data_IF_255313660328
#
_entry.id   IF_255313660328
#
_cell.length_a   1.000
_cell.length_b   1.000
_cell.length_c   1.000
_cell.angle_alpha   90.00
_cell.angle_beta   90.00
_cell.angle_gamma   90.00
#
_symmetry.space_group_name_H-M   'P 1'
#
loop_
_entity.id
_entity.type
_entity.pdbx_description
1 polymer ?
#
# COMPACT_ATOMS: atom_id res chain seq x y z
N UNK A 1 8.09 -3.71 11.62
CA UNK A 1 7.38 -2.11 11.67
C UNK A 1 6.64 -1.68 10.58
N UNK A 2 5.36 -1.59 10.08
CA UNK A 2 4.76 -1.19 9.08
C UNK A 2 4.60 0.28 9.08
N UNK A 3 4.83 0.96 7.34
CA UNK A 3 5.15 2.36 7.59
C UNK A 3 3.58 2.57 6.68
N UNK A 4 3.21 3.78 6.46
CA UNK A 4 2.41 3.98 5.42
C UNK A 4 2.68 3.48 4.29
N UNK A 5 3.96 3.71 3.96
CA UNK A 5 4.58 2.79 2.30
C UNK A 5 3.77 1.76 2.43
N UNK A 6 4.36 0.67 3.62
CA UNK A 6 3.58 -0.69 3.37
C UNK A 6 2.65 -0.93 3.07
N UNK A 7 1.41 0.14 4.11
CA UNK A 7 -0.02 0.00 4.01
C UNK A 7 -0.34 0.12 2.82
N UNK A 8 -0.24 1.48 2.37
CA UNK A 8 -0.27 2.02 1.03
C UNK A 8 0.21 0.94 0.13
N UNK A 9 1.20 -0.23 -0.27
CA UNK A 9 1.39 -1.00 -0.87
C UNK A 9 -0.24 -2.02 -0.99
N UNK A 10 -0.10 -2.34 0.18
CA UNK A 10 -1.09 -4.09 0.80
C UNK A 10 -2.70 -3.01 -0.13
N UNK A 11 -2.91 -1.98 0.38
CA UNK A 11 -4.00 -1.24 -0.11
C UNK A 11 -3.93 -1.78 -1.87
N UNK A 12 -3.32 -0.56 -2.37
CA UNK A 12 -3.05 -0.51 -4.07
C UNK A 12 -3.02 -2.74 -4.27
N UNK A 13 -2.00 -3.61 -3.84
CA UNK A 13 -2.06 -4.43 -4.10
C UNK A 13 -3.97 -5.42 -4.30
N UNK A 14 -4.69 -5.22 -2.96
CA UNK A 14 -6.31 -5.58 -2.44
C UNK A 14 -7.01 -4.69 -3.11
N UNK A 15 -6.46 -3.85 -3.81
CA UNK A 15 -7.67 -3.24 -5.20
C UNK A 15 -7.32 -4.15 -6.37
N UNK A 16 -6.22 -4.17 -7.15
CA UNK A 16 -5.69 -4.89 -7.76
C UNK A 16 -6.36 -6.29 -7.84
N UNK A 17 -6.21 -6.84 -6.57
CA UNK A 17 -6.70 -8.44 -6.38
C UNK A 17 -8.39 -8.31 -7.01
N UNK A 18 -9.28 -7.14 -6.36
CA UNK A 18 -10.76 -7.18 -6.35
C UNK A 18 -10.84 -6.92 -7.92
N UNK A 19 -9.85 -6.20 -8.70
CA UNK A 19 -10.02 -5.77 -10.47
C UNK A 19 -10.17 -7.49 -11.37
N UNK A 20 -8.70 -7.88 -10.63
CA UNK A 20 -8.47 -9.20 -10.87
C UNK A 20 -10.09 -10.23 -10.97
N UNK A 21 -10.61 -10.76 -9.92
CA UNK A 21 -11.22 -11.24 -9.31
C UNK A 21 -13.02 -11.13 -10.31
N UNK A 22 -12.77 -9.41 -10.21
CA UNK A 22 -14.23 -9.56 -11.27
C UNK A 22 -13.89 -9.93 -12.99
N UNK A 23 -12.59 -9.32 -13.31
CA UNK A 23 -12.69 -10.33 -14.68
C UNK A 23 -12.31 -11.64 -14.97
N UNK A 24 -12.00 -12.82 -13.75
CA UNK A 24 -12.30 -13.74 -13.64
C UNK A 24 -13.73 -14.31 -13.71
N UNK A 25 -14.25 -14.14 -12.70
CA UNK A 25 -15.77 -13.75 -12.90
C UNK A 25 -16.33 -13.45 -14.22
N UNK A 26 -16.16 -12.65 -14.97
CA UNK A 26 -16.98 -12.18 -15.93
C UNK A 26 -16.57 -13.45 -16.99
N UNK A 27 -15.69 -14.18 -17.02
CA UNK A 27 -14.81 -15.36 -17.34
C UNK A 27 -15.50 -16.82 -17.67
N UNK A 28 -16.56 -16.38 -16.43
CA UNK A 28 -16.55 -17.86 -15.58
C UNK A 28 -16.18 -18.54 -14.78
N UNK A 29 -14.73 -18.01 -14.28
CA UNK A 29 -13.64 -18.47 -13.75
C UNK A 29 -13.36 -18.23 -12.01
N UNK A 30 -14.22 -19.18 -10.89
CA UNK A 30 -14.62 -18.83 -10.21
C UNK A 30 -13.42 -19.43 -8.97
N UNK A 31 -12.54 -19.74 -9.36
CA UNK A 31 -11.10 -20.10 -8.08
C UNK A 31 -10.32 -19.44 -7.21
N UNK A 32 -11.08 -18.33 -7.61
CA UNK A 32 -10.58 -17.40 -6.38
C UNK A 32 -11.73 -17.42 -5.23
N UNK A 33 -12.84 -18.85 -5.11
CA UNK A 33 -14.07 -18.88 -4.36
C UNK A 33 -13.85 -20.16 -3.99
N UNK A 34 -12.71 -20.77 -3.23
CA UNK A 34 -12.73 -21.68 -3.30
C UNK A 34 -13.90 -22.91 -2.18
N UNK A 35 -14.02 -22.21 -1.41
CA UNK A 35 -15.68 -22.68 -0.75
C UNK A 35 -16.69 -22.64 -1.65
N UNK A 36 -16.75 -21.06 -2.39
CA UNK A 36 -17.76 -21.45 -3.46
C UNK A 36 -17.91 -22.93 -4.16
N UNK A 37 -17.02 -22.92 -4.99
CA UNK A 37 -16.42 -23.94 -5.69
C UNK A 37 -17.16 -25.14 -5.19
N UNK A 38 -16.27 -25.30 -3.74
CA UNK A 38 -17.21 -26.72 -2.96
C UNK A 38 -18.16 -26.83 -2.56
N UNK A 39 -18.91 -25.63 -2.43
CA UNK A 39 -20.66 -26.19 -2.00
C UNK A 39 -21.58 -26.00 -3.50
N UNK A 40 -21.10 -25.08 -4.41
CA UNK A 40 -21.40 -25.43 -5.78
C UNK A 40 -21.63 -26.47 -6.51
N UNK A 41 -20.34 -27.37 -6.31
CA UNK A 41 -19.92 -28.92 -6.56
C UNK A 41 -19.65 -28.77 -8.42
N UNK A 42 -20.35 -29.80 -9.35
CA UNK A 42 -20.21 -29.63 -10.82
C UNK A 42 -21.50 -28.81 -11.17
N UNK A 43 -22.03 -27.81 -10.65
CA UNK A 43 -23.18 -27.56 -10.71
C UNK A 43 -22.86 -26.14 -11.39
N UNK A 44 -23.39 -25.57 -12.92
CA UNK A 44 -22.78 -24.38 -13.44
C UNK A 44 -23.78 -23.53 -12.33
N UNK A 45 -23.07 -22.46 -11.98
CA UNK A 45 -23.69 -21.40 -11.18
C UNK A 45 -24.28 -20.31 -11.91
N UNK A 46 -25.52 -19.98 -11.56
CA UNK A 46 -25.86 -19.09 -12.17
C UNK A 46 -25.45 -17.70 -13.01
N UNK A 47 -26.03 -17.25 -14.19
CA UNK A 47 -24.93 -15.68 -14.43
C UNK A 47 -25.46 -14.71 -13.76
N UNK A 48 -26.90 -14.41 -13.01
CA UNK A 48 -26.98 -13.59 -11.96
C UNK A 48 -26.07 -13.26 -10.99
N UNK A 49 -25.87 -14.71 -10.23
CA UNK A 49 -24.75 -14.91 -9.08
C UNK A 49 -23.95 -14.11 -9.41
N UNK A 50 -23.07 -14.49 -10.26
CA UNK A 50 -21.82 -14.26 -11.00
C UNK A 50 -21.68 -12.09 -11.35
N UNK A 51 -22.96 -11.82 -11.55
CA UNK A 51 -23.11 -10.31 -11.52
C UNK A 51 -23.18 -9.93 -10.21
N UNK A 52 -23.92 -10.69 -9.44
CA UNK A 52 -24.25 -9.95 -8.30
C UNK A 52 -23.01 -9.67 -7.68
N UNK A 53 -21.91 -10.76 -7.33
CA UNK A 53 -20.55 -10.83 -6.68
C UNK A 53 -19.44 -10.01 -7.69
N UNK A 54 -19.84 -9.97 -8.99
CA UNK A 54 -19.19 -8.86 -9.68
C UNK A 54 -19.69 -7.29 -8.97
N UNK A 55 -20.56 -6.73 -8.98
CA UNK A 55 -21.28 -5.72 -8.52
C UNK A 55 -20.84 -5.29 -7.23
N UNK A 56 -20.87 -6.15 -6.32
CA UNK A 56 -20.32 -6.36 -4.81
C UNK A 56 -18.60 -5.77 -4.90
N UNK A 57 -18.18 -6.91 -5.81
CA UNK A 57 -16.56 -6.19 -5.93
C UNK A 57 -16.34 -4.80 -6.29
N UNK A 58 -17.46 -4.06 -7.69
CA UNK A 58 -17.17 -2.87 -8.12
C UNK A 58 -17.25 -1.93 -6.91
N UNK A 59 -18.43 -2.35 -5.98
CA UNK A 59 -18.93 -1.43 -4.99
C UNK A 59 -17.72 -1.46 -3.93
N UNK A 60 -17.14 -2.17 -3.33
CA UNK A 60 -16.49 -2.54 -2.67
C UNK A 60 -14.97 -1.54 -2.85
N UNK A 61 -14.50 -1.98 -4.21
CA UNK A 61 -13.34 -1.42 -4.89
C UNK A 61 -13.69 0.16 -4.79
N UNK A 62 -14.84 0.62 -5.18
CA UNK A 62 -15.34 2.45 -5.08
C UNK A 62 -15.44 2.47 -3.85
N UNK A 63 -16.08 2.13 -2.43
CA UNK A 63 -15.31 1.84 -1.31
C UNK A 63 -13.90 2.59 -0.74
N UNK A 64 -12.94 1.44 -1.44
CA UNK A 64 -11.43 1.84 -1.23
C UNK A 64 -11.33 2.64 -2.03
N UNK A 65 -11.31 3.18 -2.95
CA UNK A 65 -11.27 4.59 -3.79
C UNK A 65 -11.61 5.69 -2.70
N UNK A 66 -12.85 5.71 -2.47
CA UNK A 66 -13.44 6.79 -1.23
C UNK A 66 -12.54 6.71 -0.15
N UNK A 67 -12.27 5.87 1.12
CA UNK A 67 -11.24 6.11 1.68
C UNK A 67 -9.40 6.04 1.51
N UNK A 68 -9.39 5.48 0.14
CA UNK A 68 -7.40 5.45 -0.36
C UNK A 68 -7.78 5.74 -1.86
N UNK A 69 -8.10 7.47 -1.95
CA UNK A 69 -7.71 7.82 -3.36
C UNK A 69 -6.65 7.76 -3.74
N UNK A 70 -6.70 7.54 -5.13
CA UNK A 70 -5.38 7.35 -6.01
C UNK A 70 -4.87 8.38 -5.87
N UNK A 71 -5.47 9.40 -6.37
CA UNK A 71 -4.96 11.04 -6.62
C UNK A 71 -4.37 11.62 -5.34
N UNK A 72 -4.54 10.58 -4.21
CA UNK A 72 -3.62 11.44 -3.02
C UNK A 72 -3.02 10.20 -2.22
N UNK A 73 -1.84 9.36 -3.18
CA UNK A 73 -1.84 8.27 -2.84
C UNK A 73 -0.13 8.99 -1.88
N UNK A 74 0.26 8.40 -0.63
CA UNK A 74 0.75 9.48 0.30
C UNK A 74 2.44 9.04 -0.32
N UNK A 75 2.59 8.11 -1.31
CA UNK A 75 3.70 7.90 -2.08
C UNK A 75 4.30 8.93 -2.89
N UNK A 76 2.97 9.21 -3.75
CA UNK A 76 3.29 10.35 -4.81
C UNK A 76 4.41 11.76 -4.62
N UNK A 77 5.40 11.80 -5.21
CA UNK A 77 6.40 12.72 -4.92
C UNK A 77 7.65 12.16 -3.92
N UNK A 78 7.22 10.92 -3.08
CA UNK A 78 8.33 10.56 -1.90
C UNK A 78 8.87 9.72 -1.89
N UNK A 79 8.91 8.88 -3.99
CA UNK A 79 9.82 7.91 -4.03
C UNK A 79 11.10 8.26 -3.46
N UNK A 80 11.48 8.96 -3.55
CA UNK A 80 12.90 9.14 -3.23
C UNK A 80 13.18 8.68 -1.49
N UNK A 81 12.14 8.99 -0.91
CA UNK A 81 12.23 8.02 0.50
C UNK A 81 12.59 6.78 0.41
N UNK A 82 12.06 5.82 -0.33
CA UNK A 82 12.09 4.30 -0.79
C UNK A 82 13.47 4.15 -1.60
N UNK A 83 13.79 4.93 -2.19
CA UNK A 83 14.74 4.68 -2.84
C UNK A 83 15.47 6.59 -3.53
N UNK A 84 16.25 6.76 -2.73
CA UNK A 84 17.17 8.17 -2.19
C UNK A 84 17.75 8.45 -3.79
N UNK A 85 18.86 7.02 -4.15
CA UNK A 85 19.69 6.94 -5.69
C UNK A 85 18.75 7.24 -6.97
N UNK A 86 17.58 7.15 -6.88
CA UNK A 86 16.75 7.21 -8.34
C UNK A 86 16.53 8.62 -8.26
N UNK A 87 17.62 9.38 -9.57
CA UNK A 87 17.47 10.55 -9.90
C UNK A 87 15.57 11.23 -10.13
N UNK A 88 15.22 12.29 -9.12
CA UNK A 88 13.92 13.17 -10.28
C UNK A 88 14.61 14.66 -9.80
N UNK A 89 14.88 14.93 -10.98
CA UNK A 89 15.05 16.62 -10.80
C UNK A 89 13.89 17.39 -10.52
N UNK A 90 13.81 17.85 -9.54
CA UNK A 90 12.82 18.79 -9.71
C UNK A 90 13.43 20.55 -9.36
N UNK A 91 12.73 21.24 -9.25
CA UNK A 91 13.64 22.52 -9.18
C UNK A 91 13.34 22.95 -7.66
N UNK A 92 13.53 22.11 -6.49
CA UNK A 92 13.73 22.60 -5.08
C UNK A 92 14.87 22.49 -4.70
N UNK A 93 15.24 23.08 -3.07
CA UNK A 93 16.49 23.21 -2.14
C UNK A 93 16.43 21.29 -2.26
N UNK A 94 15.50 20.78 -1.67
CA UNK A 94 15.68 18.75 -1.53
C UNK A 94 15.90 18.35 -2.77
N UNK A 95 15.70 18.97 -4.17
CA UNK A 95 16.20 18.03 -4.99
C UNK A 95 17.55 18.19 -5.37
N UNK A 96 18.52 19.32 -5.00
CA UNK A 96 20.14 19.30 -4.73
C UNK A 96 20.59 18.69 -3.80
N UNK A 97 19.56 18.86 -2.66
CA UNK A 97 19.98 17.58 -1.71
C UNK A 97 20.28 15.93 -2.27
N UNK A 98 19.03 15.96 -2.79
CA UNK A 98 18.82 14.63 -3.16
C UNK A 98 19.98 13.95 -4.34
N UNK A 99 20.23 15.09 -5.40
CA UNK A 99 21.49 15.43 -6.20
C UNK A 99 22.72 14.83 -5.55
N UNK A 100 23.15 15.12 -4.38
CA UNK A 100 24.59 15.18 -3.68
C UNK A 100 24.28 13.49 -2.77
N UNK A 101 23.05 13.40 -2.06
CA UNK A 101 22.90 11.90 -1.70
C UNK A 101 22.61 10.79 -3.07
N UNK A 102 22.43 10.97 -4.28
CA UNK A 102 22.21 10.10 -5.18
C UNK A 102 23.96 9.82 -5.66
N UNK A 103 24.31 11.20 -5.44
CA UNK A 103 25.82 10.52 -6.32
C UNK A 103 27.15 10.39 -4.88
N UNK A 104 26.63 10.28 -3.90
CA UNK A 104 26.86 9.67 -2.33
C UNK A 104 27.46 8.17 -2.59
N UNK A 105 28.87 7.86 -3.15
CA UNK A 105 28.80 6.57 -2.87
C UNK A 105 28.95 5.70 -1.56
N UNK A 106 29.44 6.56 -0.58
CA UNK A 106 29.43 6.02 0.96
C UNK A 106 28.06 5.61 1.36
N UNK A 107 27.04 6.48 1.38
CA UNK A 107 25.67 6.35 1.63
C UNK A 107 24.93 5.79 1.03
N UNK A 108 25.37 5.30 -0.69
CA UNK A 108 25.18 4.14 -0.90
C UNK A 108 25.27 2.59 -0.49
N UNK A 109 26.62 2.65 -0.09
CA UNK A 109 26.81 1.60 0.19
C UNK A 109 26.47 1.11 2.02
N UNK A 110 26.60 2.31 2.58
CA UNK A 110 25.51 2.23 3.75
C UNK A 110 24.34 1.90 3.63
N UNK A 111 23.03 2.28 2.86
CA UNK A 111 22.25 2.47 2.11
C UNK A 111 21.84 0.69 1.92
N UNK A 112 22.70 0.05 1.31
CA UNK A 112 22.93 -1.35 1.47
C UNK A 112 22.94 -2.57 2.39
N UNK A 113 23.57 -1.80 3.94
CA UNK A 113 23.72 -2.45 5.46
C UNK A 113 22.66 -2.32 6.07
N UNK A 114 22.03 -1.29 5.91
CA UNK A 114 20.96 -0.89 7.25
C UNK A 114 19.81 -0.66 6.49
N UNK A 115 18.45 -0.57 7.31
CA UNK A 115 17.54 -0.25 7.53
C UNK A 115 17.09 0.94 6.73
N UNK A 116 16.00 1.05 6.02
CA UNK A 116 15.61 2.18 5.54
C UNK A 116 15.59 3.29 6.85
N UNK A 117 14.42 3.46 7.64
CA UNK A 117 14.89 4.42 9.02
C UNK A 117 16.28 4.51 9.04
N UNK A 118 17.05 3.37 9.13
CA UNK A 118 18.49 4.04 10.22
C UNK A 118 19.20 4.09 9.37
N UNK A 119 18.84 4.42 7.76
CA UNK A 119 19.70 5.27 6.96
C UNK A 119 19.16 6.75 6.87
N UNK A 120 17.48 7.10 7.16
CA UNK A 120 17.29 8.09 6.79
C UNK A 120 17.78 8.86 8.93
N UNK A 121 17.96 8.01 9.06
CA UNK A 121 18.88 8.67 10.87
C UNK A 121 20.06 8.91 10.31
N UNK A 122 20.93 8.27 9.83
CA UNK A 122 22.53 8.37 9.78
C UNK A 122 22.43 9.92 8.80
N UNK A 123 21.93 9.76 8.13
CA UNK A 123 22.35 11.06 7.12
C UNK A 123 21.68 12.21 7.37
N UNK A 124 20.22 12.07 8.48
CA UNK A 124 20.10 13.62 9.29
C UNK A 124 21.56 13.92 9.52
N UNK A 125 22.76 13.58 10.11
CA UNK A 125 23.28 14.20 10.57
C UNK A 125 24.04 15.14 9.42
N UNK A 126 24.16 14.95 8.02
CA UNK A 126 24.79 16.14 6.95
C UNK A 126 23.23 16.54 6.27
N UNK A 127 22.09 15.76 6.14
CA UNK A 127 20.99 16.25 5.29
C UNK A 127 19.73 16.18 6.36
N UNK A 128 19.84 17.35 7.25
CA UNK A 128 18.95 17.45 8.60
C UNK A 128 17.14 17.70 8.04
N UNK A 129 17.12 18.42 7.20
CA UNK A 129 15.74 18.31 6.15
C UNK A 129 15.41 17.70 5.45
N UNK A 130 15.85 16.78 4.48
CA UNK A 130 15.26 15.38 3.83
C UNK A 130 15.42 14.60 4.69
N UNK A 131 16.16 14.11 5.89
CA UNK A 131 15.87 13.04 6.53
C UNK A 131 15.08 12.97 8.13
N UNK A 132 14.76 14.39 7.85
CA UNK A 132 13.13 14.79 9.28
C UNK A 132 12.20 14.20 8.24
N UNK A 133 12.18 14.97 6.86
CA UNK A 133 11.03 14.60 5.96
C UNK A 133 10.85 13.08 5.95
N UNK A 134 11.70 12.06 5.18
CA UNK A 134 12.00 11.25 4.91
C UNK A 134 11.34 10.03 6.38
N UNK A 135 12.10 10.66 7.82
CA UNK A 135 11.27 9.82 8.99
C UNK A 135 10.17 9.93 9.28
N UNK A 136 9.61 11.41 9.05
CA UNK A 136 8.18 11.50 9.22
C UNK A 136 7.54 10.91 8.35
N UNK A 137 7.76 10.58 7.48
CA UNK A 137 6.91 9.58 6.50
C UNK A 137 7.34 8.21 7.13
N UNK A 138 8.47 7.71 7.25
CA UNK A 138 8.36 6.15 7.61
C UNK A 138 7.72 5.99 8.77
N UNK A 139 8.28 6.75 9.91
CA UNK A 139 7.64 6.30 11.48
C UNK A 139 6.39 7.44 11.44
N UNK A 140 5.06 7.22 11.10
CA UNK A 140 4.16 8.00 11.58
C UNK A 140 3.38 8.33 13.27
N UNK A 141 3.73 6.55 13.81
CA UNK A 141 3.41 6.96 15.12
C UNK A 141 4.48 7.30 16.13
N UNK A 142 5.51 7.91 15.63
CA UNK A 142 6.60 8.28 16.35
C UNK A 142 6.23 9.85 16.42
N UNK A 143 5.91 10.46 15.56
CA UNK A 143 5.50 11.95 15.12
C UNK A 143 3.82 12.27 15.16
N UNK A 144 3.08 11.91 15.38
CA UNK A 144 1.93 11.93 15.09
C UNK A 144 0.90 11.64 16.16
N UNK A 145 1.13 12.08 17.83
CA UNK A 145 0.07 11.56 18.59
C UNK A 145 -1.08 12.68 18.52
N UNK A 146 -1.28 13.02 17.79
CA UNK A 146 -2.78 13.93 17.83
C UNK A 146 -3.81 13.80 16.49
N UNK A 147 -3.33 12.75 15.33
CA UNK A 147 -4.62 12.30 14.28
C UNK A 147 -4.65 10.74 14.85
N UNK A 148 -4.96 9.83 15.44
CA UNK A 148 -4.93 8.89 16.33
C UNK A 148 -6.55 8.34 16.01
N UNK A 149 -7.33 9.02 15.80
CA UNK A 149 -9.13 8.84 15.45
C UNK A 149 -8.92 8.15 14.45
N UNK A 150 -8.34 9.08 13.12
CA UNK A 150 -8.73 8.61 11.73
C UNK A 150 -7.53 7.38 11.26
N UNK A 151 -6.85 6.99 11.78
CA UNK A 151 -6.14 5.69 11.58
C UNK A 151 -6.83 4.49 12.44
N UNK A 152 -7.60 4.87 14.14
CA UNK A 152 -7.78 3.30 14.68
C UNK A 152 -9.65 3.18 13.33
N UNK A 153 -10.10 4.56 12.95
CA UNK A 153 -11.24 3.44 12.18
C UNK A 153 -10.67 3.27 11.02
N UNK A 154 -9.74 3.15 10.22
CA UNK A 154 -9.20 2.28 9.29
C UNK A 154 -8.69 1.39 9.31
N UNK A 155 -7.87 1.21 10.68
CA UNK A 155 -7.10 0.12 11.07
C UNK A 155 -8.35 -0.78 11.65
N UNK A 156 -9.91 -0.66 11.76
CA UNK A 156 -10.67 -1.32 12.04
C UNK A 156 -11.41 -1.62 11.05
N UNK A 157 -11.66 -0.86 10.05
CA UNK A 157 -12.26 -1.12 8.86
C UNK A 157 -11.32 -2.07 7.79
N UNK A 158 -9.97 -1.81 7.72
CA UNK A 158 -9.03 -2.61 6.85
C UNK A 158 -8.73 -3.86 7.78
N UNK A 159 -8.78 -3.78 9.46
CA UNK A 159 -8.99 -5.21 9.77
C UNK A 159 -9.48 -5.85 9.76
N UNK A 160 -11.35 -5.13 10.26
CA UNK A 160 -12.33 -6.33 9.93
C UNK A 160 -12.30 -6.45 8.25
N UNK A 161 -12.16 -5.84 7.20
CA UNK A 161 -12.06 -6.79 5.98
C UNK A 161 -11.15 -7.38 5.64
N UNK A 162 -10.10 -7.18 5.93
CA UNK A 162 -8.88 -8.17 5.92
C UNK A 162 -9.29 -9.88 6.57
N UNK A 163 -9.52 -8.94 7.80
CA UNK A 163 -10.08 -10.84 8.66
C UNK A 163 -11.41 -11.43 7.71
N UNK A 164 -12.33 -10.85 7.57
CA UNK A 164 -13.55 -11.35 7.03
C UNK A 164 -13.04 -11.74 5.69
N UNK A 165 -12.70 -11.46 4.98
CA UNK A 165 -12.21 -11.89 3.61
C UNK A 165 -11.16 -13.03 3.61
N UNK A 166 -10.53 -12.40 4.30
CA UNK A 166 -9.27 -13.42 4.00
C UNK A 166 -9.10 -14.64 5.12
N UNK A 167 -10.15 -14.82 5.81
CA UNK A 167 -10.82 -15.64 6.72
C UNK A 167 -11.61 -16.60 6.11
N UNK A 168 -12.83 -15.75 4.77
CA UNK A 168 -13.33 -16.38 4.11
C UNK A 168 -12.54 -17.48 3.28
N UNK A 169 -11.56 -17.20 3.06
CA UNK A 169 -10.43 -17.90 1.84
C UNK A 169 -9.43 -18.66 2.39
N UNK A 170 -9.40 -18.62 3.53
CA UNK A 170 -8.17 -19.43 3.62
C UNK A 170 -8.34 -20.35 4.93
N UNK A 171 -9.88 -20.39 5.71
CA UNK A 171 -10.01 -21.67 6.26
C UNK A 171 -11.52 -22.51 6.15
N UNK A 172 -11.50 -23.07 4.67
CA UNK A 172 -11.60 -24.74 5.11
C UNK A 172 -11.01 -25.42 4.00
#
# INVERSE_FOLDING_TARGET
MTTVFKLSDKVAAFKAKLELWGRRLNRGILDMFQTLVGIVGETELEHSFCQLVHDHLSLLLKEFERYFPTTKDPRTGKEWIRDPFVNKPGGSSMSMQLLEIANDGGLKTTFKTTTLPVFWIKVMAEYPEIATTALKSLLPLIWHSSELNKINHFIFIFGVAVFYFEGMFKYN
#
